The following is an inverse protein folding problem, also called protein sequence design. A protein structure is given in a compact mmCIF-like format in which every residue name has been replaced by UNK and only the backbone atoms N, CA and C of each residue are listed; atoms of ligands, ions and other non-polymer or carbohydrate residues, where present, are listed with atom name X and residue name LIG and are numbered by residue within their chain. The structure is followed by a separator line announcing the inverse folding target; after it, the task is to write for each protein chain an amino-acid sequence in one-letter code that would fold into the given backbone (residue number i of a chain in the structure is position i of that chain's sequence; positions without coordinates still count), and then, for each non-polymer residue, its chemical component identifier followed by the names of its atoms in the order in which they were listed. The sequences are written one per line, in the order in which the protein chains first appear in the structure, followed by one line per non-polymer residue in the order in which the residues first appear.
data_IF_053340973268
#
_entry.id   IF_053340973268
#
_cell.length_a   1.000
_cell.length_b   1.000
_cell.length_c   1.000
_cell.angle_alpha   90.00
_cell.angle_beta   90.00
_cell.angle_gamma   90.00
#
_symmetry.space_group_name_H-M   'P 1'
#
loop_
_entity.id
_entity.type
_entity.pdbx_description
1 polymer ?
#
# COMPACT_ATOMS: atom_id res chain seq x y z
N UNK A 1 -30.30 44.42 -35.73
CA UNK A 1 -30.52 43.73 -34.97
C UNK A 1 -32.39 43.17 -34.95
N UNK A 2 -32.78 42.14 -35.12
CA UNK A 2 -34.17 42.24 -35.13
C UNK A 2 -34.82 41.82 -34.08
N UNK A 3 -36.18 41.48 -33.67
CA UNK A 3 -36.62 41.27 -32.35
C UNK A 3 -36.23 39.42 -31.94
N UNK A 4 -36.11 39.01 -32.43
CA UNK A 4 -35.32 37.90 -32.46
C UNK A 4 -34.23 37.22 -31.94
N UNK A 5 -33.28 38.33 -32.59
CA UNK A 5 -31.90 38.26 -32.18
C UNK A 5 -31.73 38.65 -30.85
N UNK A 6 -32.63 39.56 -30.08
CA UNK A 6 -32.53 40.12 -28.75
C UNK A 6 -32.86 39.37 -28.14
N UNK A 7 -34.45 38.04 -28.43
CA UNK A 7 -34.46 37.32 -27.11
C UNK A 7 -33.54 36.48 -27.24
N UNK A 8 -33.21 35.62 -28.09
CA UNK A 8 -32.04 35.18 -27.99
C UNK A 8 -31.16 35.53 -27.42
N UNK A 9 -30.42 36.92 -27.32
CA UNK A 9 -29.36 37.72 -26.85
C UNK A 9 -29.90 37.37 -25.09
N UNK A 10 -31.09 37.82 -24.76
CA UNK A 10 -31.71 37.63 -23.33
C UNK A 10 -31.70 36.06 -23.11
N UNK A 11 -31.91 35.21 -23.67
CA UNK A 11 -32.13 33.84 -22.92
C UNK A 11 -30.97 32.94 -22.95
N UNK A 12 -29.85 33.46 -23.67
CA UNK A 12 -28.63 32.75 -23.55
C UNK A 12 -27.79 33.37 -22.77
N UNK A 13 -28.03 34.64 -22.39
CA UNK A 13 -27.06 35.19 -21.31
C UNK A 13 -27.85 34.86 -19.69
N UNK A 14 -29.48 34.84 -19.62
CA UNK A 14 -29.93 33.82 -18.26
C UNK A 14 -29.52 32.76 -18.28
N UNK A 15 -29.67 31.79 -19.32
CA UNK A 15 -29.17 30.66 -18.78
C UNK A 15 -27.50 30.40 -18.57
N UNK A 16 -26.98 31.24 -18.94
CA UNK A 16 -25.63 31.63 -18.36
C UNK A 16 -25.14 31.77 -17.46
N UNK A 17 -25.90 32.76 -16.77
CA UNK A 17 -25.97 33.36 -15.15
C UNK A 17 -26.93 32.15 -14.41
N UNK A 18 -27.91 31.88 -15.04
CA UNK A 18 -28.28 30.45 -14.18
C UNK A 18 -27.20 29.20 -13.90
N UNK A 19 -26.58 28.68 -14.96
CA UNK A 19 -25.45 28.10 -14.88
C UNK A 19 -24.34 28.43 -13.99
N UNK A 20 -24.16 29.21 -13.77
CA UNK A 20 -23.21 30.06 -13.45
C UNK A 20 -23.46 30.32 -11.38
N UNK A 21 -24.58 30.50 -11.48
CA UNK A 21 -25.78 30.24 -9.68
C UNK A 21 -25.83 29.19 -9.67
N UNK A 22 -26.22 27.99 -10.38
CA UNK A 22 -26.59 26.88 -10.01
C UNK A 22 -25.54 25.98 -10.42
N UNK A 23 -24.74 26.33 -11.35
CA UNK A 23 -23.04 25.61 -11.46
C UNK A 23 -22.80 25.02 -10.26
N UNK A 24 -23.09 24.09 -9.78
CA UNK A 24 -22.31 22.93 -8.43
C UNK A 24 -21.13 23.02 -8.73
N UNK A 25 -20.50 24.44 -7.45
CA UNK A 25 -19.11 24.34 -7.12
C UNK A 25 -18.78 22.96 -6.98
N UNK A 26 -18.13 22.40 -7.85
CA UNK A 26 -17.51 21.19 -7.73
C UNK A 26 -16.34 21.07 -6.48
N UNK A 27 -16.54 20.88 -5.28
CA UNK A 27 -15.93 20.88 -4.15
C UNK A 27 -14.44 20.90 -4.47
N UNK A 28 -13.60 21.94 -4.72
CA UNK A 28 -12.27 22.39 -5.17
C UNK A 28 -11.12 21.64 -4.04
N UNK A 29 -11.57 21.39 -3.23
CA UNK A 29 -10.71 19.92 -2.24
C UNK A 29 -10.14 18.51 -3.16
N UNK A 30 -10.46 18.82 -3.91
CA UNK A 30 -9.33 17.67 -4.63
C UNK A 30 -7.99 18.06 -4.20
N UNK A 31 -7.43 17.64 -2.80
CA UNK A 31 -6.24 17.94 -2.30
C UNK A 31 -4.98 17.92 -3.34
N UNK A 32 -4.64 19.65 -3.92
CA UNK A 32 -3.53 18.84 -4.49
C UNK A 32 -2.35 18.16 -4.17
N UNK A 33 -1.94 17.45 -5.10
CA UNK A 33 -1.30 16.52 -5.15
C UNK A 33 0.30 16.86 -4.70
N UNK A 34 0.94 16.98 -4.57
CA UNK A 34 2.17 17.56 -3.74
C UNK A 34 3.40 16.32 -3.82
N UNK A 35 3.22 16.45 -5.39
CA UNK A 35 4.46 15.66 -6.34
C UNK A 35 5.51 15.56 -5.87
N UNK A 36 6.49 17.02 -5.27
CA UNK A 36 7.85 17.00 -4.59
C UNK A 36 7.78 16.13 -3.30
N UNK A 37 6.74 16.07 -2.30
CA UNK A 37 6.77 14.96 -1.52
C UNK A 37 6.88 13.85 -1.59
N UNK A 38 5.07 13.66 -2.35
CA UNK A 38 5.67 11.93 -3.05
C UNK A 38 6.79 11.59 -3.63
N UNK A 39 7.43 12.24 -4.16
CA UNK A 39 8.91 11.99 -4.85
C UNK A 39 10.49 12.08 -3.67
N UNK A 40 9.89 12.79 -2.80
CA UNK A 40 10.89 12.26 -1.39
C UNK A 40 10.73 11.35 -0.68
N UNK A 41 9.53 10.89 0.02
CA UNK A 41 8.90 10.17 0.32
C UNK A 41 9.55 8.87 -0.22
N UNK A 42 9.08 8.17 -1.56
CA UNK A 42 9.83 7.15 -2.04
C UNK A 42 11.17 7.64 -2.14
N UNK A 43 11.83 8.84 -2.40
CA UNK A 43 13.78 8.65 -2.57
C UNK A 43 14.14 8.07 -0.93
N UNK A 44 13.87 8.46 -0.02
CA UNK A 44 13.66 8.61 1.32
C UNK A 44 13.69 6.65 1.51
N UNK A 45 12.48 6.45 0.94
CA UNK A 45 12.00 5.11 1.53
C UNK A 45 11.03 5.02 2.24
N UNK A 46 10.18 6.04 2.74
CA UNK A 46 9.15 6.30 3.84
C UNK A 46 7.79 6.07 3.27
N UNK A 47 7.60 5.65 2.37
CA UNK A 47 6.29 5.36 1.43
C UNK A 47 6.23 4.07 1.82
N UNK A 48 6.97 3.02 2.60
CA UNK A 48 7.15 1.33 2.54
C UNK A 48 6.84 1.01 3.75
N UNK A 49 6.76 -0.24 4.60
CA UNK A 49 7.35 -1.07 5.56
C UNK A 49 7.64 -2.58 5.46
N UNK A 50 8.59 -2.81 5.84
CA UNK A 50 8.58 -4.13 5.83
C UNK A 50 7.60 -5.75 6.30
N UNK A 51 7.83 -6.27 5.53
CA UNK A 51 6.95 -7.73 6.94
C UNK A 51 7.40 -7.75 8.28
N UNK A 52 8.47 -7.54 8.28
CA UNK A 52 8.82 -7.79 10.07
C UNK A 52 8.36 -6.44 11.03
N UNK A 53 8.45 -5.38 10.31
CA UNK A 53 7.98 -3.72 10.70
C UNK A 53 6.46 -4.01 10.98
N UNK A 54 5.47 -4.54 9.74
CA UNK A 54 4.00 -4.85 9.62
C UNK A 54 4.20 -5.73 10.92
N UNK A 55 4.88 -7.05 11.08
CA UNK A 55 4.19 -7.84 12.14
C UNK A 55 4.12 -7.58 13.64
N UNK A 56 5.65 -6.57 13.77
CA UNK A 56 5.80 -6.26 15.10
C UNK A 56 4.73 -4.79 15.46
N UNK A 57 3.96 -3.95 14.47
CA UNK A 57 3.15 -3.55 15.11
C UNK A 57 2.06 -3.76 14.86
N UNK A 58 1.27 -5.36 14.47
CA UNK A 58 0.01 -6.28 14.68
C UNK A 58 0.57 -6.65 15.88
N UNK A 59 1.49 -6.92 16.37
CA UNK A 59 2.01 -8.02 18.02
C UNK A 59 1.59 -7.02 18.47
N UNK A 60 2.20 -5.60 18.80
CA UNK A 60 2.28 -4.68 19.54
C UNK A 60 1.04 -3.65 19.77
N UNK A 61 0.03 -4.33 18.96
CA UNK A 61 -1.20 -3.89 18.76
C UNK A 61 -1.46 -1.96 18.52
N UNK A 62 -0.08 -1.75 17.21
CA UNK A 62 -0.17 -0.23 17.31
C UNK A 62 -1.33 0.63 17.02
N UNK A 63 -1.22 1.74 18.20
CA UNK A 63 -2.65 2.25 17.81
C UNK A 63 -3.06 2.55 16.62
N UNK A 64 -4.43 2.58 16.45
CA UNK A 64 -4.62 3.16 15.17
C UNK A 64 -4.12 2.78 13.60
N UNK A 65 -3.82 1.58 13.81
CA UNK A 65 -3.11 0.63 12.75
C UNK A 65 -4.56 0.02 12.45
N UNK A 66 -4.38 0.12 10.71
CA UNK A 66 -5.30 -0.73 9.87
C UNK A 66 -4.35 -1.08 8.61
N UNK A 67 -4.33 -2.45 8.66
CA UNK A 67 -3.93 -3.53 7.38
C UNK A 67 -4.72 -3.57 6.14
N UNK A 68 -4.67 -3.08 5.09
CA UNK A 68 -5.52 -3.15 4.15
C UNK A 68 -5.24 -4.45 3.03
N UNK A 69 -6.06 -5.38 2.34
CA UNK A 69 -5.43 -6.02 1.23
C UNK A 69 -6.17 -5.13 0.29
N UNK A 70 -5.62 -5.14 -1.39
CA UNK A 70 -6.32 -4.50 -2.21
C UNK A 70 -6.40 -5.91 -3.14
N UNK A 71 -6.00 -6.74 -2.83
CA UNK A 71 -6.50 -7.82 -3.80
C UNK A 71 -7.98 -8.38 -3.79
N UNK A 72 -8.53 -9.27 -4.55
CA UNK A 72 -9.89 -10.00 -5.12
C UNK A 72 -10.38 -10.73 -3.82
N UNK A 73 -11.52 -10.35 -3.41
CA UNK A 73 -11.74 -11.85 -2.23
C UNK A 73 -11.49 -12.69 -2.07
N UNK A 74 -12.08 -13.43 -3.79
CA UNK A 74 -11.11 -14.29 -3.69
C UNK A 74 -9.69 -14.99 -3.44
N UNK A 75 -8.64 -13.97 -2.86
CA UNK A 75 -7.61 -14.17 -2.71
C UNK A 75 -7.35 -13.50 -1.07
N UNK A 76 -8.46 -12.97 -0.63
CA UNK A 76 -8.18 -12.83 0.75
C UNK A 76 -8.65 -13.70 1.37
N UNK A 77 -9.73 -14.23 0.99
CA UNK A 77 -10.88 -15.98 1.81
C UNK A 77 -9.78 -16.89 2.20
N UNK A 78 -8.55 -16.96 0.91
CA UNK A 78 -7.49 -17.84 1.08
C UNK A 78 -6.66 -17.59 1.74
N UNK A 79 -5.95 -16.51 1.67
CA UNK A 79 -5.11 -16.51 2.94
C UNK A 79 -4.35 -14.97 3.01
N UNK A 80 -4.88 -14.13 4.19
CA UNK A 80 -4.42 -12.84 4.55
C UNK A 80 -3.97 -12.61 5.65
N UNK A 81 -3.36 -11.41 5.94
CA UNK A 81 -2.07 -10.40 6.78
C UNK A 81 -3.17 -10.84 8.10
N UNK A 82 -3.17 -11.36 8.92
CA UNK A 82 -3.77 -11.38 10.22
C UNK A 82 -4.51 -10.33 10.85
N UNK A 83 -5.60 -9.61 11.10
CA UNK A 83 -6.25 -8.18 11.32
C UNK A 83 -6.56 -7.36 10.07
N UNK A 84 -6.13 -7.61 8.71
CA UNK A 84 -6.09 -6.96 7.47
C UNK A 84 -8.02 -6.93 7.32
N UNK A 85 -8.37 -5.58 6.85
CA UNK A 85 -9.54 -6.01 5.62
C UNK A 85 -9.31 -5.52 4.57
N UNK A 86 -10.13 -6.36 3.45
CA UNK A 86 -10.41 -6.04 2.06
C UNK A 86 -11.19 -4.53 1.43
N UNK A 87 -10.07 -4.15 1.02
CA UNK A 87 -11.17 -3.17 0.13
C UNK A 87 -10.49 -3.05 -1.35
N UNK A 88 -11.13 -2.72 -2.35
CA UNK A 88 -10.97 -2.43 -3.99
C UNK A 88 -10.54 -0.63 -3.73
N UNK A 89 -9.42 -0.68 -4.52
CA UNK A 89 -8.76 0.65 -5.49
C UNK A 89 -10.09 1.29 -5.38
N UNK A 90 -11.44 1.17 -5.90
CA UNK A 90 -12.53 2.58 -6.04
C UNK A 90 -13.03 2.67 -3.99
N UNK A 91 -12.98 1.46 -3.66
CA UNK A 91 -13.11 1.58 -1.97
C UNK A 91 -12.37 2.44 -1.78
N UNK A 92 -11.26 2.35 -1.93
CA UNK A 92 -10.32 3.50 -1.47
C UNK A 92 -10.27 4.86 -1.61
N UNK A 93 -10.75 5.11 -3.10
CA UNK A 93 -10.54 6.48 -3.35
C UNK A 93 -12.10 7.06 -2.70
N UNK A 94 -12.85 6.04 -1.99
CA UNK A 94 -13.90 6.84 -1.31
C UNK A 94 -13.86 7.18 0.10
N UNK A 95 -12.38 6.74 0.26
CA UNK A 95 -12.20 7.01 1.62
C UNK A 95 -11.89 8.16 2.16
N UNK A 96 -11.74 8.88 3.58
CA UNK A 96 -11.84 10.46 3.57
C UNK A 96 -10.85 9.97 5.00
N UNK A 97 -9.63 11.10 5.22
CA UNK A 97 -8.72 10.76 5.89
C UNK A 97 -9.20 10.69 7.31
N UNK A 98 -8.63 10.08 8.42
CA UNK A 98 -9.35 10.36 10.21
C UNK A 98 -7.79 10.43 10.79
N UNK A 99 -7.84 11.48 12.10
CA UNK A 99 -6.79 11.60 12.56
C UNK A 99 -6.30 10.79 13.41
N UNK A 100 -4.98 10.08 13.39
CA UNK A 100 -4.63 8.76 14.21
C UNK A 100 -4.45 8.11 13.84
N UNK A 101 -4.89 7.80 12.58
CA UNK A 101 -4.94 6.35 11.65
C UNK A 101 -3.38 5.97 11.19
N UNK A 102 -3.15 5.11 11.08
CA UNK A 102 -2.07 4.32 10.39
C UNK A 102 -2.55 3.39 9.27
N UNK A 103 -2.10 3.69 8.06
CA UNK A 103 -2.71 2.77 6.92
C UNK A 103 -1.93 2.09 6.45
N UNK A 104 -1.76 1.08 6.35
CA UNK A 104 -0.98 0.15 5.65
C UNK A 104 -1.10 -0.84 4.21
N UNK A 105 -0.97 -0.53 2.94
CA UNK A 105 -1.83 -1.88 2.03
C UNK A 105 -1.17 -2.36 1.40
N UNK A 106 -1.39 -3.79 0.99
CA UNK A 106 -0.55 -4.94 0.32
C UNK A 106 -1.41 -5.54 -0.52
N UNK A 107 -0.82 -5.88 -2.03
CA UNK A 107 -1.36 -6.74 -2.55
C UNK A 107 -0.04 -7.97 -2.78
N UNK A 108 -0.60 -8.61 -3.67
CA UNK A 108 0.43 -9.85 -3.97
C UNK A 108 1.68 -9.70 -3.81
N UNK A 109 2.28 -8.84 -4.89
CA UNK A 109 3.88 -8.63 -5.14
C UNK A 109 4.08 -6.90 -4.68
N UNK A 110 3.08 -6.67 -3.98
CA UNK A 110 3.15 -4.87 -3.67
C UNK A 110 2.87 -3.52 -4.72
N UNK A 111 2.66 -3.91 -6.14
CA UNK A 111 2.80 -3.21 -7.20
C UNK A 111 1.37 -2.11 -6.99
N UNK A 112 0.30 -2.79 -7.17
CA UNK A 112 -1.27 -1.98 -6.27
C UNK A 112 -1.11 -1.90 -5.34
N UNK A 113 -0.83 -2.04 -4.35
CA UNK A 113 -0.55 -1.59 -2.89
C UNK A 113 0.34 0.06 -2.88
N UNK A 114 0.79 0.11 -3.84
CA UNK A 114 2.33 1.15 -4.01
C UNK A 114 1.49 2.09 -5.01
N UNK A 115 0.67 1.95 -5.95
CA UNK A 115 -1.15 2.67 -6.77
C UNK A 115 -1.83 2.83 -5.63
N UNK A 116 -2.15 2.25 -4.48
CA UNK A 116 -2.99 2.67 -3.58
C UNK A 116 -2.57 3.53 -2.62
N UNK A 117 -1.11 3.33 -2.28
CA UNK A 117 -0.66 4.25 -1.49
C UNK A 117 -0.27 5.75 -2.49
N UNK A 118 -0.10 5.93 -3.76
CA UNK A 118 -0.28 7.26 -4.49
C UNK A 118 -1.74 7.95 -4.36
N UNK A 119 -2.73 6.81 -4.48
CA UNK A 119 -4.00 7.16 -4.24
C UNK A 119 -4.31 8.02 -3.07
N UNK A 120 -4.13 7.14 -1.99
CA UNK A 120 -4.50 7.63 -0.46
C UNK A 120 -3.55 9.24 -0.17
N UNK A 121 -2.58 9.29 -0.91
CA UNK A 121 -1.85 10.41 -0.05
C UNK A 121 -2.32 11.64 -1.42
N UNK A 122 -2.92 11.19 -1.94
CA UNK A 122 -3.62 12.30 -3.28
C UNK A 122 -4.42 12.76 -2.78
N UNK A 123 -5.20 12.08 -1.77
CA UNK A 123 -6.48 12.24 -1.14
C UNK A 123 -6.30 12.63 0.23
N UNK A 124 -5.05 13.00 0.85
CA UNK A 124 -4.70 13.97 2.08
C UNK A 124 -4.36 13.07 3.21
N UNK A 125 -4.41 11.88 2.93
CA UNK A 125 -3.94 11.21 3.64
C UNK A 125 -2.47 11.08 4.35
N UNK A 126 -1.95 11.27 5.27
CA UNK A 126 -0.45 11.73 6.18
C UNK A 126 0.20 10.43 6.29
N UNK A 127 -0.37 9.73 6.82
CA UNK A 127 0.09 8.29 7.39
C UNK A 127 -0.29 6.89 6.75
N UNK A 128 0.43 6.74 5.76
CA UNK A 128 -0.42 5.81 4.72
C UNK A 128 1.29 4.72 4.32
N UNK A 129 0.97 3.80 4.26
CA UNK A 129 2.46 3.42 3.40
C UNK A 129 1.61 2.40 3.28
N UNK A 130 2.74 0.96 1.62
CA UNK A 130 2.68 -0.09 1.34
C UNK A 130 3.57 -0.78 2.11
N UNK A 131 3.14 -2.11 2.29
CA UNK A 131 4.19 -3.40 2.16
C UNK A 131 4.99 -3.92 1.27
N UNK A 132 6.06 -3.28 1.89
CA UNK A 132 7.16 -3.62 0.73
C UNK A 132 7.04 -5.53 0.20
N UNK A 133 7.20 -5.62 -1.11
CA UNK A 133 7.24 -7.27 -1.21
C UNK A 133 5.99 -7.57 -1.30
N UNK A 134 4.65 -6.86 -0.92
CA UNK A 134 3.33 -7.50 0.02
C UNK A 134 3.10 -8.92 0.00
N UNK A 135 2.04 -9.56 -0.22
CA UNK A 135 2.26 -10.49 0.82
C UNK A 135 3.03 -12.25 0.72
N UNK A 136 4.06 -11.86 -1.07
CA UNK A 136 4.83 -12.45 -0.81
C UNK A 136 6.43 -12.28 0.11
N UNK A 137 6.42 -11.31 0.22
CA UNK A 137 7.48 -10.66 1.09
C UNK A 137 7.06 -11.52 2.81
N UNK A 138 5.71 -11.25 2.97
CA UNK A 138 5.25 -11.20 4.38
C UNK A 138 5.18 -12.83 4.78
N UNK A 139 5.30 -13.66 3.42
CA UNK A 139 5.53 -15.37 3.75
C UNK A 139 6.55 -16.00 3.46
N UNK A 140 7.54 -14.95 2.91
CA UNK A 140 8.94 -15.36 3.17
C UNK A 140 9.68 -14.64 4.84
N UNK A 141 9.62 -13.48 4.91
CA UNK A 141 10.18 -13.48 6.03
C UNK A 141 9.35 -13.26 7.21
N UNK A 142 7.87 -13.30 7.05
CA UNK A 142 7.17 -13.55 8.44
C UNK A 142 6.72 -15.23 8.96
N UNK A 143 5.94 -15.72 7.79
CA UNK A 143 5.66 -17.13 7.88
C UNK A 143 6.60 -17.62 7.98
N UNK A 144 7.80 -17.86 6.91
CA UNK A 144 8.66 -18.57 6.68
C UNK A 144 9.83 -18.11 6.21
N UNK A 145 10.29 -17.57 7.20
CA UNK A 145 12.19 -16.91 7.75
C UNK A 145 13.02 -18.04 7.01
N UNK A 146 14.00 -17.87 6.10
CA UNK A 146 15.06 -18.30 6.41
C UNK A 146 15.91 -17.87 6.97
N UNK A 147 16.37 -18.75 8.39
CA UNK A 147 17.69 -18.04 9.24
C UNK A 147 18.48 -18.58 9.10
N UNK A 148 19.91 -17.99 9.76
CA UNK A 148 21.36 -18.68 9.43
C UNK A 148 21.36 -19.53 10.70
N UNK A 149 21.90 -20.36 10.85
CA UNK A 149 22.54 -20.39 11.74
C UNK A 149 23.06 -20.06 13.34
N UNK A 150 23.92 -19.49 12.64
CA UNK A 150 24.65 -18.36 13.90
C UNK A 150 24.92 -17.27 12.91
N UNK A 151 24.71 -15.43 13.31
CA UNK A 151 25.11 -14.55 13.02
C UNK A 151 26.54 -14.50 13.69
N UNK A 152 27.05 -15.66 14.48
CA UNK A 152 28.72 -15.23 15.16
C UNK A 152 28.83 -14.03 16.19
N UNK A 153 27.92 -13.29 16.39
CA UNK A 153 27.49 -12.63 17.63
C UNK A 153 26.71 -12.45 18.26
N UNK A 154 26.61 -11.77 19.52
CA UNK A 154 25.40 -11.80 20.23
C UNK A 154 23.91 -11.46 19.94
N UNK A 155 24.35 -10.19 18.98
CA UNK A 155 23.23 -9.18 18.73
C UNK A 155 22.12 -9.70 17.33
N UNK A 156 23.27 -10.16 16.69
CA UNK A 156 22.43 -10.44 15.55
C UNK A 156 21.76 -12.81 15.63
N UNK A 157 22.53 -12.80 16.36
CA UNK A 157 22.08 -13.78 17.32
C UNK A 157 20.37 -13.97 17.86
N UNK A 158 20.49 -12.58 18.76
CA UNK A 158 19.31 -11.99 19.65
C UNK A 158 18.02 -11.77 18.19
N UNK A 159 18.68 -11.02 17.51
CA UNK A 159 17.67 -10.31 16.22
C UNK A 159 17.03 -11.65 15.46
N UNK A 160 17.66 -12.92 15.29
CA UNK A 160 17.51 -14.00 14.68
C UNK A 160 16.03 -14.50 15.82
N UNK A 161 16.41 -14.82 16.98
CA UNK A 161 15.64 -15.34 17.89
C UNK A 161 14.67 -14.42 17.79
N UNK A 162 14.58 -13.37 17.77
CA UNK A 162 13.51 -12.17 17.44
C UNK A 162 12.38 -12.34 16.45
N UNK A 163 13.12 -12.11 15.54
CA UNK A 163 12.33 -13.10 13.80
C UNK A 163 11.51 -14.30 13.91
N UNK A 164 12.64 -15.61 14.48
CA UNK A 164 11.48 -16.74 14.97
C UNK A 164 10.42 -16.59 15.79
N UNK A 165 10.64 -15.92 16.85
CA UNK A 165 9.70 -15.59 18.12
C UNK A 165 8.57 -14.73 17.06
N UNK A 166 8.92 -14.17 16.35
CA UNK A 166 7.41 -13.11 15.64
C UNK A 166 6.82 -14.27 14.65
N UNK A 167 7.97 -14.97 13.77
CA UNK A 167 7.16 -16.23 12.92
C UNK A 167 6.00 -16.82 13.62
N UNK A 168 7.18 -17.36 14.23
CA UNK A 168 5.94 -18.49 15.50
C UNK A 168 4.41 -18.06 16.28
N UNK A 169 4.46 -16.51 16.47
CA UNK A 169 3.88 -15.72 17.14
C UNK A 169 2.45 -16.05 16.07
N UNK A 170 2.49 -15.93 14.61
CA UNK A 170 2.03 -15.36 13.67
C UNK A 170 1.29 -16.76 13.14
N UNK A 171 1.99 -18.18 13.74
CA UNK A 171 1.61 -19.59 13.48
C UNK A 171 2.94 -20.08 12.07
N UNK A 172 3.69 -19.09 11.80
CA UNK A 172 4.33 -19.06 10.88
C UNK A 172 5.81 -20.67 11.39
N UNK A 173 6.65 -21.18 10.05
CA UNK A 173 7.43 -21.77 10.73
C UNK A 173 9.12 -21.75 10.04
N UNK A 174 9.93 -20.88 11.09
CA UNK A 174 11.18 -20.19 10.66
C UNK A 174 12.14 -21.70 10.91
N UNK A 175 12.84 -21.77 9.57
CA UNK A 175 13.77 -22.91 9.13
C UNK A 175 14.98 -22.44 9.44
N UNK A 176 15.77 -23.24 10.09
CA UNK A 176 17.50 -22.93 10.11
C UNK A 176 18.05 -23.46 9.76
N UNK A 177 19.28 -22.65 8.67
CA UNK A 177 20.29 -23.47 7.99
C UNK A 177 21.48 -22.22 7.60
N UNK A 178 22.59 -23.07 7.14
CA UNK A 178 23.55 -22.76 6.30
C UNK A 178 23.05 -21.59 5.35
N UNK A 179 22.95 -20.25 4.68
CA UNK A 179 22.78 -19.73 3.80
C UNK A 179 23.91 -20.70 2.61
N UNK A 180 22.79 -21.20 2.04
CA UNK A 180 23.79 -22.09 1.22
C UNK A 180 23.67 -21.02 -0.45
N UNK A 181 24.71 -20.83 -1.01
CA UNK A 181 25.19 -20.11 -1.96
C UNK A 181 24.46 -20.12 -3.26
N UNK A 182 23.26 -21.34 -2.68
CA UNK A 182 22.56 -21.17 -3.97
C UNK A 182 21.07 -20.70 -4.18
N UNK A 183 21.17 -19.77 -3.51
CA UNK A 183 20.19 -18.47 -3.89
C UNK A 183 20.30 -17.59 -5.40
N UNK A 184 21.54 -17.55 -5.64
CA UNK A 184 22.13 -16.95 -6.80
C UNK A 184 21.66 -17.46 -7.93
N UNK A 185 21.27 -18.89 -8.49
CA UNK A 185 20.86 -19.62 -9.35
C UNK A 185 19.45 -19.74 -9.09
N UNK A 186 19.01 -19.93 -7.97
CA UNK A 186 17.32 -19.33 -8.67
C UNK A 186 16.65 -18.08 -8.83
N UNK A 187 17.22 -17.24 -8.32
CA UNK A 187 16.26 -15.91 -7.84
C UNK A 187 17.01 -15.19 -9.50
N UNK A 188 18.61 -15.68 -10.07
CA UNK A 188 18.43 -15.29 -11.64
C UNK A 188 17.94 -16.11 -12.49
N UNK A 189 17.52 -17.25 -12.12
CA UNK A 189 16.48 -18.26 -12.78
C UNK A 189 14.91 -17.31 -12.99
N UNK A 190 14.16 -16.74 -11.42
CA UNK A 190 13.33 -16.24 -11.38
C UNK A 190 13.14 -15.00 -12.28
N UNK A 191 14.15 -14.32 -11.58
CA UNK A 191 14.20 -12.85 -12.48
C UNK A 191 14.37 -13.23 -14.34
N UNK A 192 15.22 -14.10 -14.53
CA UNK A 192 14.73 -14.70 -16.08
C UNK A 192 13.86 -14.76 -16.58
N UNK A 193 12.77 -15.85 -15.85
CA UNK A 193 11.66 -16.25 -16.27
C UNK A 193 10.39 -14.60 -16.00
N UNK A 194 11.04 -13.61 -15.45
CA UNK A 194 9.71 -12.88 -15.16
C UNK A 194 9.76 -11.32 -16.35
N UNK A 195 11.37 -11.63 -16.52
CA UNK A 195 11.73 -10.72 -18.09
C UNK A 195 11.44 -11.52 -19.29
N UNK A 196 10.81 -12.86 -19.09
CA UNK A 196 10.61 -13.47 -20.56
C UNK A 196 9.35 -13.45 -20.82
N UNK A 197 8.37 -13.14 -19.88
CA UNK A 197 6.63 -13.14 -19.48
C UNK A 197 6.54 -11.50 -19.77
N UNK A 198 6.98 -10.68 -20.48
CA UNK A 198 6.77 -9.39 -20.65
C UNK A 198 5.92 -8.55 -19.47
N UNK A 199 5.92 -7.41 -19.79
CA UNK A 199 5.05 -6.31 -18.84
C UNK A 199 3.63 -6.59 -19.62
#
# INVERSE_FOLDING_TARGET
MTAAHRVLLVAATSLAVLAAVTGTSLPASRGVINAAALARDIEHQDDHVTGIELAEWIRSRKPGLRVIDVRPDSEYAAYHVPGAERKSLPQLAAMVPKGGETLVLYSEGGAHAAQGWVLLRSLGFTNVYFLRGGLLEWMGDVMNPLLPDSLGNAAGDSARAHVAALSRYFGGVPSFGRAMNAVEGSAAQAVARVRRRGC
#
